data_IF_735111913578
#
_entry.id   IF_735111913578
#
_cell.length_a   1.000
_cell.length_b   1.000
_cell.length_c   1.000
_cell.angle_alpha   90.00
_cell.angle_beta   90.00
_cell.angle_gamma   90.00
#
_symmetry.space_group_name_H-M   'P 1'
#
loop_
_entity.id
_entity.type
_entity.pdbx_description
1 polymer ?
#
# COMPACT_ATOMS: atom_id res chain seq x y z
N UNK A 1 -21.54 -12.66 33.94
CA UNK A 1 -20.93 -12.82 32.88
C UNK A 1 -21.11 -11.77 31.90
N UNK A 2 -20.23 -10.92 32.06
CA UNK A 2 -20.44 -9.39 30.95
C UNK A 2 -19.34 -9.53 30.03
N UNK A 3 -19.54 -8.93 28.70
CA UNK A 3 -19.53 -8.26 27.80
C UNK A 3 -17.65 -8.77 27.02
N UNK A 4 -18.09 -10.12 26.39
CA UNK A 4 -17.02 -10.31 25.20
C UNK A 4 -17.32 -10.23 24.03
N UNK A 5 -18.65 -10.05 23.69
CA UNK A 5 -19.33 -9.70 22.35
C UNK A 5 -18.33 -8.45 21.70
N UNK A 6 -18.12 -7.44 21.97
CA UNK A 6 -17.59 -6.23 20.85
C UNK A 6 -16.02 -6.48 20.23
N UNK A 7 -15.27 -7.61 21.25
CA UNK A 7 -13.87 -7.94 20.45
C UNK A 7 -14.15 -9.06 19.50
N UNK A 8 -14.76 -10.17 20.05
CA UNK A 8 -14.45 -11.23 18.93
C UNK A 8 -15.22 -11.33 17.29
N UNK A 9 -16.41 -10.27 17.14
CA UNK A 9 -17.09 -9.89 15.81
C UNK A 9 -15.79 -9.43 15.03
N UNK A 10 -15.03 -8.26 15.40
CA UNK A 10 -13.78 -7.76 15.07
C UNK A 10 -12.52 -8.78 14.20
N UNK A 11 -12.65 -9.63 15.40
CA UNK A 11 -11.47 -10.43 15.58
C UNK A 11 -11.80 -11.99 14.30
N UNK A 12 -12.80 -12.23 14.38
CA UNK A 12 -13.40 -13.33 13.39
C UNK A 12 -13.19 -12.72 12.43
N UNK A 13 -13.80 -11.56 12.10
CA UNK A 13 -14.18 -10.92 10.90
C UNK A 13 -13.03 -10.97 9.99
N UNK A 14 -11.60 -10.73 10.83
CA UNK A 14 -10.19 -10.01 10.35
C UNK A 14 -9.77 -11.74 10.32
N UNK A 15 -10.07 -13.14 11.12
CA UNK A 15 -9.65 -14.09 10.65
C UNK A 15 -10.37 -14.90 9.47
N UNK A 16 -11.52 -14.41 9.01
CA UNK A 16 -12.33 -14.47 7.95
C UNK A 16 -11.50 -13.97 6.73
N UNK A 17 -11.33 -12.67 6.97
CA UNK A 17 -10.82 -12.04 5.58
C UNK A 17 -8.91 -12.59 5.47
N UNK A 18 -9.00 -13.09 6.63
CA UNK A 18 -7.58 -14.03 6.17
C UNK A 18 -7.46 -15.02 5.86
N UNK A 19 -8.07 -16.20 6.11
CA UNK A 19 -8.36 -17.45 5.57
C UNK A 19 -8.84 -17.65 4.10
N UNK A 20 -9.71 -16.23 3.49
CA UNK A 20 -10.54 -16.16 2.29
C UNK A 20 -9.40 -15.64 1.42
N UNK A 21 -8.88 -14.54 1.58
CA UNK A 21 -8.00 -14.06 0.79
C UNK A 21 -6.36 -14.31 0.98
N UNK A 22 -5.56 -14.68 1.60
CA UNK A 22 -4.26 -15.75 1.44
C UNK A 22 -3.90 -16.64 0.47
N UNK A 23 -5.38 -17.42 -0.26
CA UNK A 23 -4.72 -17.86 -1.26
C UNK A 23 -5.37 -17.32 -2.53
N UNK A 24 -5.99 -15.99 -2.74
CA UNK A 24 -6.00 -15.72 -3.76
C UNK A 24 -4.78 -13.81 -3.97
N UNK A 25 -4.23 -13.60 -3.06
CA UNK A 25 -2.78 -12.88 -2.55
C UNK A 25 -2.45 -12.99 -2.05
N UNK A 26 -0.98 -12.74 -2.56
CA UNK A 26 0.34 -13.64 -1.81
C UNK A 26 0.51 -12.28 -1.11
N UNK A 27 1.53 -12.27 0.23
CA UNK A 27 1.85 -11.43 1.08
C UNK A 27 3.04 -11.34 1.56
N UNK A 28 4.30 -11.25 1.85
CA UNK A 28 5.88 -11.07 2.27
C UNK A 28 6.27 -10.01 2.33
N UNK A 29 6.26 -10.53 4.08
CA UNK A 29 7.00 -8.88 5.02
C UNK A 29 8.36 -9.36 5.29
N UNK A 30 9.26 -8.61 4.96
CA UNK A 30 10.88 -8.57 5.54
C UNK A 30 11.41 -7.82 6.18
N UNK A 31 12.45 -8.11 7.25
CA UNK A 31 13.18 -6.82 8.11
C UNK A 31 14.01 -6.54 6.82
N UNK A 32 13.98 -6.20 5.77
CA UNK A 32 14.87 -5.69 4.81
C UNK A 32 14.56 -5.68 3.51
N UNK A 33 14.46 -5.13 2.41
CA UNK A 33 14.57 -4.96 1.15
C UNK A 33 14.34 -5.78 0.29
N UNK A 34 13.07 -6.28 -0.34
CA UNK A 34 13.13 -8.21 -0.80
C UNK A 34 13.52 -7.65 -2.76
N UNK A 35 13.55 -6.46 -3.63
CA UNK A 35 13.97 -6.17 -4.45
C UNK A 35 14.23 -4.77 -4.13
N UNK A 36 15.29 -4.35 -5.85
CA UNK A 36 15.29 -3.04 -6.04
C UNK A 36 13.92 -2.30 -6.58
N UNK A 37 13.25 -2.84 -6.62
CA UNK A 37 11.98 -2.01 -7.45
C UNK A 37 11.45 -0.92 -6.80
N UNK A 38 11.71 -0.74 -5.52
CA UNK A 38 11.58 0.72 -4.98
C UNK A 38 12.66 1.45 -4.48
N UNK A 39 13.24 2.27 -4.80
CA UNK A 39 14.26 3.52 -4.28
C UNK A 39 14.25 3.63 -3.73
N UNK A 40 14.83 3.60 -2.25
CA UNK A 40 14.68 4.26 -1.00
C UNK A 40 15.48 5.66 -1.37
N UNK A 41 15.09 6.62 -0.20
CA UNK A 41 15.48 7.97 -0.31
C UNK A 41 17.28 8.20 0.14
N UNK A 42 18.02 8.82 -0.83
CA UNK A 42 19.50 8.86 -1.01
C UNK A 42 19.74 8.41 0.65
N UNK A 43 19.46 9.59 1.90
CA UNK A 43 20.02 9.54 2.95
C UNK A 43 19.83 7.95 3.58
N UNK A 44 18.65 7.53 3.23
CA UNK A 44 18.22 6.03 3.84
C UNK A 44 19.45 5.32 3.74
N UNK A 45 19.63 5.28 2.24
CA UNK A 45 20.62 4.26 1.45
C UNK A 45 22.03 3.87 1.81
N UNK A 46 22.76 5.70 1.78
CA UNK A 46 23.59 6.29 2.74
C UNK A 46 24.06 5.47 4.34
N UNK A 47 23.04 5.56 4.95
CA UNK A 47 23.19 5.17 6.57
C UNK A 47 22.48 3.91 6.72
N UNK A 48 22.39 3.30 6.06
CA UNK A 48 21.46 1.84 5.94
C UNK A 48 21.67 1.17 7.35
N UNK A 49 22.43 1.05 8.00
CA UNK A 49 23.07 0.66 9.04
C UNK A 49 22.77 1.36 10.22
N UNK A 50 21.60 2.52 10.31
CA UNK A 50 21.47 4.00 11.31
C UNK A 50 20.17 3.33 11.11
N UNK A 51 19.44 2.49 10.56
CA UNK A 51 18.05 2.47 10.45
C UNK A 51 16.97 0.94 10.32
N UNK A 52 15.98 0.79 10.77
CA UNK A 52 15.16 -0.31 10.45
C UNK A 52 14.30 -0.22 9.53
N UNK A 53 14.41 -1.15 8.80
CA UNK A 53 13.39 -1.30 7.38
C UNK A 53 12.86 -2.27 7.39
N UNK A 54 11.51 -2.12 6.91
CA UNK A 54 10.30 -3.28 6.99
C UNK A 54 10.20 -3.18 5.50
N UNK A 55 9.97 -4.13 4.80
CA UNK A 55 9.35 -4.65 3.40
C UNK A 55 8.06 -5.41 3.62
N UNK A 56 7.13 -4.98 3.45
CA UNK A 56 6.09 -5.54 2.61
C UNK A 56 5.65 -5.77 1.42
N UNK A 57 5.71 -6.72 0.72
CA UNK A 57 5.18 -6.88 -0.70
C UNK A 57 3.93 -7.73 -0.79
N UNK A 58 3.00 -7.40 -1.76
CA UNK A 58 1.91 -8.18 -1.63
C UNK A 58 1.28 -8.10 -3.53
N UNK A 59 0.82 -8.61 -3.75
CA UNK A 59 0.75 -9.56 -5.19
C UNK A 59 -0.41 -10.46 -5.59
N UNK A 60 -0.99 -10.02 -7.02
CA UNK A 60 -1.78 -10.88 -7.75
C UNK A 60 -1.60 -11.52 -8.48
N UNK A 61 -1.61 -12.37 -9.16
CA UNK A 61 -1.39 -12.54 -10.90
C UNK A 61 -3.35 -12.39 -11.38
N UNK A 62 -2.96 -11.80 -12.47
CA UNK A 62 -3.96 -11.65 -13.11
C UNK A 62 -3.83 -12.48 -15.11
N UNK A 63 -4.16 -13.44 -14.98
CA UNK A 63 -4.38 -13.89 -16.80
C UNK A 63 -5.23 -12.86 -17.56
N UNK A 64 -4.42 -12.14 -18.06
CA UNK A 64 -5.01 -11.38 -19.21
C UNK A 64 -3.88 -10.63 -20.58
N UNK A 65 -4.49 -11.70 -20.87
CA UNK A 65 -3.19 -11.42 -22.51
C UNK A 65 -3.35 -10.30 -23.50
N UNK A 66 -4.20 -9.07 -22.92
CA UNK A 66 -4.50 -8.12 -23.42
C UNK A 66 -3.51 -6.86 -23.03
N UNK A 67 -3.45 -7.10 -21.39
CA UNK A 67 -3.02 -6.56 -20.19
C UNK A 67 -1.41 -6.91 -20.48
N UNK A 68 -1.29 -8.38 -20.95
CA UNK A 68 0.54 -8.64 -21.34
C UNK A 68 1.42 -8.58 -22.84
N UNK A 69 0.33 -7.82 -23.55
CA UNK A 69 0.85 -7.98 -24.40
C UNK A 69 0.30 -5.91 -25.02
N UNK A 70 0.00 -5.62 -24.35
CA UNK A 70 -0.49 -3.93 -24.46
C UNK A 70 0.02 -3.07 -23.44
N UNK A 71 1.67 -3.00 -23.14
CA UNK A 71 2.29 -2.27 -22.03
C UNK A 71 2.03 -0.55 -22.37
N UNK A 72 1.08 -0.28 -23.31
CA UNK A 72 0.26 0.96 -23.34
C UNK A 72 -0.48 1.43 -22.60
N UNK A 73 -1.82 0.48 -22.00
CA UNK A 73 -2.41 0.41 -20.95
C UNK A 73 -2.74 0.36 -19.47
N UNK A 74 -0.84 0.51 -19.14
CA UNK A 74 -0.39 0.53 -18.17
C UNK A 74 -0.62 1.51 -16.96
N UNK A 75 -0.75 2.62 -17.51
CA UNK A 75 -0.99 3.82 -16.97
C UNK A 75 -2.29 4.46 -16.60
N UNK A 76 -3.21 4.16 -17.53
CA UNK A 76 -5.01 4.02 -17.25
C UNK A 76 -5.03 3.27 -16.10
N UNK A 77 -4.67 2.07 -16.12
CA UNK A 77 -4.93 1.09 -15.36
C UNK A 77 -4.42 0.98 -13.77
N UNK A 78 -3.37 1.81 -14.02
CA UNK A 78 -2.78 2.42 -11.76
C UNK A 78 -3.23 3.21 -11.69
N UNK A 79 -3.96 4.11 -12.45
CA UNK A 79 -4.67 5.29 -11.89
C UNK A 79 -6.01 4.35 -11.85
N UNK A 80 -6.80 3.63 -12.57
CA UNK A 80 -7.95 3.33 -12.24
C UNK A 80 -8.01 2.31 -10.85
N UNK A 81 -6.86 1.89 -10.44
CA UNK A 81 -6.70 0.50 -9.41
C UNK A 81 -6.07 1.45 -8.34
N UNK A 82 -5.44 2.42 -8.30
CA UNK A 82 -5.24 3.41 -7.40
C UNK A 82 -6.31 3.92 -6.94
N UNK A 83 -7.25 4.73 -7.84
CA UNK A 83 -8.81 4.87 -7.33
C UNK A 83 -9.39 3.87 -6.32
N UNK A 84 -9.21 2.92 -7.16
CA UNK A 84 -10.34 1.90 -6.33
C UNK A 84 -9.95 1.51 -4.65
N UNK A 85 -8.28 1.40 -4.86
CA UNK A 85 -7.68 0.86 -3.83
C UNK A 85 -7.74 2.36 -2.79
N UNK A 86 -7.74 3.85 -2.52
CA UNK A 86 -7.99 4.24 -2.34
C UNK A 86 -9.21 4.77 -1.31
N UNK A 87 -10.37 4.42 -2.65
CA UNK A 87 -11.64 4.47 -1.90
C UNK A 87 -12.22 3.35 -1.35
N UNK A 88 -11.28 2.38 -1.57
CA UNK A 88 -11.53 1.07 -0.32
C UNK A 88 -10.93 1.08 1.20
N UNK A 89 -9.58 2.14 0.85
CA UNK A 89 -9.09 2.38 2.01
C UNK A 89 -9.40 3.45 2.56
N UNK A 90 -10.18 4.73 2.52
CA UNK A 90 -11.05 5.64 3.21
C UNK A 90 -12.09 4.74 4.29
N UNK A 91 -12.50 3.50 3.74
CA UNK A 91 -13.35 3.12 4.63
C UNK A 91 -12.80 2.13 5.70
N UNK A 92 -12.03 1.91 5.52
CA UNK A 92 -10.49 1.58 6.72
C UNK A 92 -10.44 1.98 7.98
N UNK A 93 -10.61 1.56 9.03
CA UNK A 93 -9.68 2.41 10.49
C UNK A 93 -8.82 2.96 10.33
N UNK A 94 -7.65 2.41 9.87
CA UNK A 94 -6.21 3.11 10.05
C UNK A 94 -6.80 4.17 8.85
N UNK A 95 -7.60 4.51 8.31
CA UNK A 95 -7.92 5.97 7.38
C UNK A 95 -8.40 6.90 8.19
N UNK A 96 -9.32 6.44 9.04
CA UNK A 96 -10.15 7.13 9.97
C UNK A 96 -9.09 7.53 10.96
N UNK A 97 -8.41 6.68 11.26
CA UNK A 97 -7.34 7.40 12.30
C UNK A 97 -6.55 8.63 12.16
N UNK A 98 -5.95 8.53 10.61
CA UNK A 98 -5.26 9.64 10.08
C UNK A 98 -6.20 10.81 9.99
N UNK A 99 -7.46 10.31 9.09
CA UNK A 99 -8.19 11.98 9.05
C UNK A 99 -8.67 12.43 10.38
N UNK A 100 -8.69 11.88 11.49
CA UNK A 100 -8.82 12.42 13.08
C UNK A 100 -7.52 13.46 13.34
N UNK A 101 -6.14 12.87 12.90
CA UNK A 101 -5.33 13.44 13.23
C UNK A 101 -4.85 14.59 12.71
N UNK A 102 -5.33 15.12 11.23
CA UNK A 102 -5.44 15.72 10.53
C UNK A 102 -6.04 16.98 10.55
N UNK A 103 -5.87 18.35 11.21
CA UNK A 103 -6.23 19.71 11.52
C UNK A 103 -7.37 19.92 11.01
N UNK A 104 -6.25 20.78 9.66
CA UNK A 104 -6.97 21.47 8.43
C UNK A 104 -8.29 21.08 7.52
N UNK A 105 -8.76 21.48 7.63
CA UNK A 105 -10.01 20.82 6.34
C UNK A 105 -9.22 20.72 5.19
N UNK A 106 -8.43 21.67 4.18
CA UNK A 106 -8.00 21.26 3.32
C UNK A 106 -7.02 20.46 2.65
N UNK A 107 -6.70 19.92 3.55
CA UNK A 107 -6.01 18.55 3.57
C UNK A 107 -6.99 17.52 4.37
N UNK A 108 -8.05 16.82 4.89
CA UNK A 108 -8.56 16.66 5.05
C UNK A 108 -9.91 15.93 3.34
N UNK A 109 -9.73 16.97 2.41
CA UNK A 109 -10.85 16.91 1.12
C UNK A 109 -10.25 15.72 1.00
N UNK A 110 -9.02 15.46 0.59
CA UNK A 110 -7.93 14.28 0.12
C UNK A 110 -8.54 12.96 0.35
N UNK A 111 -9.70 12.78 1.13
CA UNK A 111 -10.56 11.49 1.80
C UNK A 111 -11.84 11.72 0.93
N UNK A 112 -12.25 12.62 -0.02
CA UNK A 112 -13.41 12.81 -0.60
C UNK A 112 -13.63 11.60 -1.77
N UNK A 113 -14.25 10.80 -1.59
CA UNK A 113 -14.57 10.04 -3.19
C UNK A 113 -14.34 10.59 -3.97
N UNK A 114 -15.06 11.99 -4.27
CA UNK A 114 -15.23 12.94 -5.59
C UNK A 114 -13.26 13.38 -6.04
N UNK A 115 -12.99 13.85 -4.90
CA UNK A 115 -11.72 13.76 -4.66
C UNK A 115 -10.57 12.52 -5.52
N UNK A 116 -10.76 11.81 -4.44
CA UNK A 116 -10.26 10.27 -5.27
C UNK A 116 -10.09 10.00 -6.95
N UNK A 117 -11.75 10.07 -6.93
CA UNK A 117 -11.92 9.47 -8.09
C UNK A 117 -11.65 10.77 -9.55
N UNK A 118 -11.19 11.81 -9.16
CA UNK A 118 -10.44 13.02 -9.87
C UNK A 118 -9.41 13.02 -10.06
N UNK A 119 -8.43 12.03 -9.00
CA UNK A 119 -6.97 12.67 -9.03
C UNK A 119 -6.76 11.54 -10.09
N UNK A 120 -5.57 12.17 -11.20
CA UNK A 120 -4.49 11.77 -11.99
C UNK A 120 -3.53 10.45 -11.61
N UNK A 121 -2.90 10.60 -10.25
CA UNK A 121 -1.94 10.48 -9.21
C UNK A 121 -0.75 11.18 -10.21
N UNK A 122 -0.73 12.04 -10.24
CA UNK A 122 0.84 12.54 -10.91
C UNK A 122 1.64 13.22 -10.22
N UNK A 123 2.43 13.54 -10.12
CA UNK A 123 3.75 14.28 -9.30
C UNK A 123 3.25 15.06 -8.22
N UNK A 124 3.39 15.08 -6.87
CA UNK A 124 2.56 15.91 -6.00
C UNK A 124 1.67 15.92 -5.44
N UNK A 125 0.53 14.85 -6.55
CA UNK A 125 -0.83 14.29 -6.17
C UNK A 125 -0.66 14.34 -4.69
N UNK A 126 -2.01 14.46 -3.64
CA UNK A 126 -1.52 13.97 -2.05
C UNK A 126 -2.86 13.24 -1.74
N UNK A 127 -3.16 12.09 -1.71
CA UNK A 127 -4.63 11.29 -1.01
C UNK A 127 -4.58 10.56 0.17
N UNK A 128 -5.48 10.59 0.77
CA UNK A 128 -5.49 10.11 2.17
C UNK A 128 -5.07 11.02 2.93
N UNK A 129 -4.60 12.28 3.18
CA UNK A 129 -3.69 13.38 3.87
C UNK A 129 -2.22 12.46 3.55
N UNK A 130 -2.01 12.21 3.96
CA UNK A 130 0.05 11.36 3.95
C UNK A 130 0.14 10.74 2.91
N UNK A 131 -0.56 10.35 1.95
CA UNK A 131 0.67 9.54 0.59
C UNK A 131 0.50 10.58 -0.55
N UNK A 132 1.79 10.96 -0.74
CA UNK A 132 2.12 12.09 -2.22
C UNK A 132 2.88 11.12 -3.17
N UNK A 133 2.44 11.68 -4.35
CA UNK A 133 3.29 10.90 -5.45
C UNK A 133 4.19 11.44 -5.36
N UNK A 134 5.11 10.49 -5.66
CA UNK A 134 6.63 10.78 -5.56
C UNK A 134 7.36 10.66 -6.92
N UNK A 135 7.14 9.99 -7.43
CA UNK A 135 7.03 9.29 -9.40
C UNK A 135 6.20 8.77 -9.91
N UNK A 136 6.34 9.14 -11.05
CA UNK A 136 5.14 8.53 -12.03
C UNK A 136 5.60 7.70 -13.04
N UNK A 137 6.11 6.36 -13.39
CA UNK A 137 6.32 5.64 -14.50
C UNK A 137 5.41 5.32 -15.26
N UNK A 138 5.41 4.54 -15.94
CA UNK A 138 4.58 3.53 -17.19
C UNK A 138 3.85 2.52 -16.56
N UNK A 139 4.83 1.63 -15.59
CA UNK A 139 4.46 0.34 -15.09
C UNK A 139 4.14 0.77 -13.54
N UNK A 140 4.93 1.60 -12.72
CA UNK A 140 4.79 2.29 -11.42
C UNK A 140 4.17 3.21 -11.52
N UNK A 141 3.36 3.66 -10.04
CA UNK A 141 3.33 5.02 -9.09
C UNK A 141 4.09 4.60 -8.03
N UNK A 142 4.64 5.65 -7.17
CA UNK A 142 5.49 5.61 -5.74
C UNK A 142 4.79 6.65 -5.33
N UNK A 143 4.07 6.76 -4.06
CA UNK A 143 3.58 7.73 -3.40
C UNK A 143 4.34 7.21 -1.79
N UNK A 144 4.89 8.68 -1.63
CA UNK A 144 5.98 8.96 -0.26
C UNK A 144 5.12 8.84 0.75
N UNK A 145 5.14 8.37 1.75
CA UNK A 145 5.00 8.97 3.36
C UNK A 145 5.24 10.26 3.31
N UNK A 146 4.56 11.45 3.44
CA UNK A 146 4.82 12.77 3.88
C UNK A 146 3.42 13.27 4.39
N UNK A 147 3.28 13.21 5.55
CA UNK A 147 2.35 14.01 6.40
C UNK A 147 2.34 15.35 6.20
N UNK A 148 1.08 15.88 6.31
CA UNK A 148 0.99 17.84 6.59
C UNK A 148 1.02 17.95 7.77
N UNK A 149 1.70 19.18 7.67
CA UNK A 149 1.88 19.83 8.95
C UNK A 149 1.05 19.96 9.99
N UNK A 150 -0.36 20.05 9.24
CA UNK A 150 -1.51 20.25 10.11
C UNK A 150 -1.86 18.25 11.23
N UNK A 151 -1.08 17.39 10.38
CA UNK A 151 -1.37 15.83 10.81
C UNK A 151 -0.58 15.93 12.50
N UNK A 152 -1.31 15.30 13.70
CA UNK A 152 -0.95 15.46 14.79
C UNK A 152 -0.47 13.84 15.19
N UNK A 153 -0.67 12.93 14.08
CA UNK A 153 -0.60 11.25 14.71
C UNK A 153 0.88 10.98 14.35
N UNK A 154 1.05 9.26 14.95
CA UNK A 154 2.74 9.03 14.57
C UNK A 154 3.12 9.04 13.30
N UNK A 155 4.58 9.38 13.45
CA UNK A 155 5.60 9.81 12.28
C UNK A 155 5.64 8.89 11.87
N UNK A 156 5.36 8.50 10.20
CA UNK A 156 5.86 7.12 9.96
C UNK A 156 6.58 7.66 8.60
N UNK A 157 7.95 7.48 7.98
CA UNK A 157 8.48 7.15 6.81
C UNK A 157 8.30 6.57 6.26
N UNK A 158 8.24 6.19 4.77
CA UNK A 158 8.11 5.35 4.04
C UNK A 158 7.45 5.07 2.80
N UNK A 159 7.20 4.56 1.68
CA UNK A 159 6.72 4.30 0.54
C UNK A 159 6.15 3.18 0.08
N UNK A 160 4.84 3.90 -0.66
CA UNK A 160 4.08 2.65 -1.14
C UNK A 160 4.65 2.57 -2.30
N UNK A 161 4.34 1.46 -3.04
CA UNK A 161 4.61 1.68 -4.57
C UNK A 161 3.64 0.41 -5.44
N UNK A 162 3.22 1.13 -6.49
CA UNK A 162 2.25 0.09 -7.03
C UNK A 162 2.44 -0.27 -8.22
N UNK A 163 2.66 -1.11 -8.46
CA UNK A 163 3.55 -2.16 -10.07
C UNK A 163 2.82 -2.64 -10.82
N UNK A 164 2.92 -2.92 -11.79
CA UNK A 164 2.44 -3.48 -13.13
C UNK A 164 3.32 -4.45 -13.64
N UNK A 165 3.80 -5.38 -13.10
CA UNK A 165 4.88 -6.46 -13.90
C UNK A 165 4.07 -7.51 -14.57
N UNK A 166 5.05 -7.51 -16.26
CA UNK A 166 4.60 -8.59 -16.99
C UNK A 166 5.54 -10.24 -16.95
N UNK A 167 4.60 -11.09 -16.67
CA UNK A 167 5.00 -12.66 -16.40
C UNK A 167 5.10 -12.80 -17.71
N UNK A 168 6.36 -12.35 -18.26
CA UNK A 168 6.84 -13.31 -19.94
C UNK A 168 7.36 -14.39 -19.55
N UNK A 169 6.89 -15.41 -19.05
CA UNK A 169 7.16 -17.28 -18.85
C UNK A 169 7.97 -16.93 -19.77
N UNK A 170 9.61 -17.37 -19.76
CA UNK A 170 10.23 -18.01 -21.15
C UNK A 170 9.62 -19.39 -21.41
N UNK A 171 8.79 -20.09 -20.04
CA UNK A 171 8.29 -21.38 -20.69
C UNK A 171 6.62 -21.52 -21.37
N UNK A 172 6.61 -20.82 -22.16
CA UNK A 172 5.45 -21.64 -22.99
C UNK A 172 4.10 -22.27 -22.47
N UNK A 173 3.45 -20.80 -22.13
CA UNK A 173 2.56 -21.04 -21.55
C UNK A 173 1.66 -19.50 -22.11
N UNK A 174 0.53 -19.97 -23.08
CA UNK A 174 -0.52 -19.54 -24.38
C UNK A 174 -1.02 -18.32 -23.54
N UNK A 175 -1.12 -18.03 -22.07
CA UNK A 175 -1.84 -17.04 -21.37
C UNK A 175 -1.26 -15.78 -20.89
N UNK A 176 -0.71 -14.94 -21.64
CA UNK A 176 0.09 -13.71 -21.01
C UNK A 176 -0.73 -13.15 -19.47
N UNK A 177 0.22 -13.48 -18.63
CA UNK A 177 -0.06 -12.83 -17.15
C UNK A 177 0.93 -11.77 -16.36
N UNK A 178 -0.14 -11.12 -16.04
CA UNK A 178 0.31 -9.56 -15.72
C UNK A 178 0.22 -9.53 -13.96
N UNK A 179 1.32 -9.43 -13.02
CA UNK A 179 1.21 -9.17 -11.81
C UNK A 179 1.13 -7.86 -11.66
N UNK A 180 -0.47 -7.60 -10.54
CA UNK A 180 0.03 -6.21 -10.00
C UNK A 180 0.12 -5.83 -8.35
N UNK A 181 1.61 -5.65 -7.82
CA UNK A 181 2.19 -5.59 -6.79
C UNK A 181 1.74 -4.06 -6.03
N UNK A 182 1.39 -4.62 -5.11
CA UNK A 182 1.76 -3.32 -3.53
C UNK A 182 3.01 -3.26 -2.90
N UNK A 183 3.93 -2.61 -3.25
CA UNK A 183 4.70 -2.45 -1.98
C UNK A 183 4.77 -1.11 -0.73
N UNK A 184 4.91 -2.14 0.20
CA UNK A 184 4.78 -0.83 1.49
C UNK A 184 6.56 -1.34 2.17
N UNK A 185 7.05 -0.03 1.98
CA UNK A 185 8.69 -0.18 2.68
C UNK A 185 8.27 1.30 3.66
N UNK A 186 8.83 0.78 4.88
CA UNK A 186 8.42 1.36 5.86
C UNK A 186 10.10 1.85 6.74
N UNK A 187 10.55 2.61 7.04
CA UNK A 187 11.84 2.76 7.75
C UNK A 187 11.49 3.89 9.05
N UNK A 188 12.17 3.53 10.10
CA UNK A 188 13.06 4.35 10.82
C UNK A 188 14.34 4.20 11.64
N UNK A 189 14.69 5.33 12.52
CA UNK A 189 15.90 5.25 12.88
C UNK A 189 16.00 4.38 13.75
N UNK A 190 16.87 3.68 13.91
CA UNK A 190 17.42 2.67 14.73
C UNK A 190 17.42 3.21 16.68
N UNK A 191 17.67 4.57 16.54
CA UNK A 191 17.83 5.11 17.87
C UNK A 191 16.64 6.54 17.70
N UNK A 192 15.84 6.22 18.50
CA UNK A 192 14.96 7.60 18.78
C UNK A 192 13.63 7.17 17.61
N UNK A 193 13.15 6.59 17.08
CA UNK A 193 12.45 6.46 16.16
C UNK A 193 11.40 5.49 16.62
N UNK A 194 10.24 6.16 16.73
CA UNK A 194 8.98 4.96 16.96
C UNK A 194 8.89 3.64 16.41
N UNK A 195 8.32 2.94 16.58
CA UNK A 195 8.16 1.53 16.70
C UNK A 195 6.99 1.21 15.56
N UNK A 196 7.74 1.25 13.69
CA UNK A 196 6.45 0.87 13.29
C UNK A 196 5.58 -0.39 13.61
N UNK A 197 4.41 -0.41 12.67
CA UNK A 197 3.18 -1.36 12.45
C UNK A 197 3.84 -2.60 12.30
N UNK A 198 4.55 -2.50 11.23
CA UNK A 198 5.34 -3.78 10.87
C UNK A 198 6.56 -4.32 11.33
N UNK A 199 7.15 -3.61 12.69
CA UNK A 199 7.46 -4.50 13.71
C UNK A 199 7.22 -5.16 15.11
N UNK A 200 5.55 -4.98 14.85
CA UNK A 200 4.79 -5.64 16.02
C UNK A 200 4.00 -6.80 14.85
N UNK A 201 4.59 -8.01 15.21
CA UNK A 201 3.53 -9.14 15.27
C UNK A 201 1.83 -8.88 14.70
N UNK A 202 1.65 -8.87 15.88
CA UNK A 202 -0.32 -8.54 15.25
C UNK A 202 -0.28 -7.03 14.48
N UNK A 203 0.66 -6.24 14.77
CA UNK A 203 0.39 -4.86 13.53
C UNK A 203 0.73 -5.55 12.56
N UNK A 204 1.68 -6.26 12.25
CA UNK A 204 1.67 -6.84 10.82
C UNK A 204 1.30 -7.97 10.22
N UNK A 205 0.65 -8.78 11.22
CA UNK A 205 -0.65 -9.71 10.75
C UNK A 205 -1.91 -8.70 10.29
N UNK A 206 -2.03 -7.82 10.91
CA UNK A 206 -3.73 -7.13 10.51
C UNK A 206 -3.40 -6.13 9.09
N UNK A 207 -2.13 -5.86 8.88
CA UNK A 207 -1.90 -5.20 8.10
C UNK A 207 -1.72 -5.73 7.14
N UNK A 208 -0.84 -6.81 6.75
CA UNK A 208 -0.84 -8.10 5.83
C UNK A 208 -2.59 -8.52 5.36
N UNK A 209 -3.09 -8.71 6.36
CA UNK A 209 -4.46 -8.87 5.85
C UNK A 209 -5.71 -7.41 5.25
N UNK A 210 -5.20 -6.10 5.53
CA UNK A 210 -5.56 -4.91 4.83
C UNK A 210 -5.03 -5.31 3.34
N UNK A 211 -3.75 -5.19 3.19
CA UNK A 211 -3.11 -5.32 1.90
C UNK A 211 -3.66 -6.23 0.99
N UNK A 212 -3.95 -7.58 1.66
CA UNK A 212 -4.42 -8.38 0.60
C UNK A 212 -6.02 -7.89 0.15
N UNK A 213 -6.24 -7.45 1.43
CA UNK A 213 -8.01 -6.93 0.77
C UNK A 213 -7.77 -5.82 -0.05
N UNK A 214 -6.74 -4.62 -0.26
CA UNK A 214 -7.00 -3.92 -1.11
C UNK A 214 -6.29 -4.73 -2.19
N UNK A 215 -5.75 -5.25 -2.68
CA UNK A 215 -5.28 -5.40 -3.77
C UNK A 215 -6.00 -6.76 -4.43
N UNK A 216 -6.79 -7.35 -3.33
CA UNK A 216 -7.77 -7.76 -3.96
C UNK A 216 -9.01 -7.54 -4.60
N UNK A 217 -9.51 -5.80 -4.00
CA UNK A 217 -10.30 -5.58 -4.46
C UNK A 217 -10.21 -4.56 -5.53
N UNK A 218 -8.87 -4.41 -5.71
CA UNK A 218 -8.45 -3.04 -6.66
C UNK A 218 -8.56 -3.70 -8.45
N UNK A 219 -8.75 -5.64 -8.10
CA UNK A 219 -8.50 -6.42 -8.94
C UNK A 219 -10.06 -6.72 -9.96
#
# INVERSE_FOLDING_TARGET
AVVSLPVVLPTAYLAYLHLTLKDKVQCQTTPHLQDDSVALPKEVCQHVDEYIIWHERAWKNIQNLRLATNKGLYPELLTSYLRHNMLAFIKAPPAWAIKRSIADPNDRVSFEPDYIRGLGFEEGDRVCGVYAVSSRGQSQIVLKLDAPASYNGPKVEGLLAVEIENETNEDNSDLGAVRIINDVVLWRKKIGGEKLVLERAVGRWVHSVLVRWMVQRGV
#
